data_IF_636378009627
#
_entry.id   IF_636378009627
#
_cell.length_a   1.000
_cell.length_b   1.000
_cell.length_c   1.000
_cell.angle_alpha   90.00
_cell.angle_beta   90.00
_cell.angle_gamma   90.00
#
_symmetry.space_group_name_H-M   'P 1'
#
loop_
_entity.id
_entity.type
_entity.pdbx_description
1 polymer ?
#
# COMPACT_ATOMS: atom_id res chain seq x y z
N UNK A 1 1.12 14.39 9.17
CA UNK A 1 0.95 13.02 8.83
C UNK A 1 2.16 11.43 8.63
N UNK A 2 1.74 10.90 9.60
CA UNK A 2 2.89 9.39 8.72
C UNK A 2 2.55 9.43 7.30
N UNK A 3 3.72 8.91 6.54
CA UNK A 3 3.51 8.07 5.08
C UNK A 3 2.98 6.92 5.35
N UNK A 4 2.93 6.31 6.15
CA UNK A 4 1.79 5.06 6.34
C UNK A 4 0.52 5.38 6.80
N UNK A 5 0.36 6.34 7.39
CA UNK A 5 -1.16 6.82 7.68
C UNK A 5 -1.82 6.90 6.37
N UNK A 6 -1.15 7.94 5.36
CA UNK A 6 -1.43 8.40 4.19
C UNK A 6 -1.62 7.00 3.57
N UNK A 7 -1.32 6.12 3.71
CA UNK A 7 -1.55 4.66 2.24
C UNK A 7 -2.45 3.76 3.11
N UNK A 8 -2.64 4.03 4.41
CA UNK A 8 -3.98 3.25 5.26
C UNK A 8 -4.67 4.05 4.66
N UNK A 9 -4.75 5.36 4.90
CA UNK A 9 -5.98 6.39 4.03
C UNK A 9 -6.60 5.77 2.68
N UNK A 10 -5.65 6.03 2.03
CA UNK A 10 -5.92 5.83 0.83
C UNK A 10 -6.33 4.33 0.38
N UNK A 11 -5.91 3.29 0.54
CA UNK A 11 -6.52 2.24 0.67
C UNK A 11 -7.70 1.41 1.52
N UNK A 12 -7.98 2.62 2.08
CA UNK A 12 -9.34 2.62 2.92
C UNK A 12 -10.42 2.42 1.69
N UNK A 13 -10.20 3.44 1.12
CA UNK A 13 -11.33 4.26 -0.38
C UNK A 13 -11.30 2.96 -0.96
N UNK A 14 -10.16 1.58 -1.40
CA UNK A 14 -10.36 0.47 -2.21
C UNK A 14 -10.97 -0.78 -1.42
N UNK A 15 -10.70 -0.79 -0.17
CA UNK A 15 -11.20 -2.32 0.76
C UNK A 15 -12.05 -1.97 1.69
N UNK A 16 -11.86 -0.55 2.33
CA UNK A 16 -12.88 -0.39 3.45
C UNK A 16 -11.71 -0.60 4.84
N UNK A 17 -12.34 -1.44 5.79
CA UNK A 17 -11.61 -1.58 6.99
C UNK A 17 -10.42 -2.80 6.99
N UNK A 18 -10.44 -3.26 6.17
CA UNK A 18 -9.30 -4.34 5.66
C UNK A 18 -8.20 -3.66 5.38
N UNK A 19 -8.56 -2.28 4.67
CA UNK A 19 -6.75 -1.52 4.53
C UNK A 19 -5.87 -1.33 5.22
N UNK A 20 -5.88 -1.31 6.88
CA UNK A 20 -4.84 -1.79 7.48
C UNK A 20 -4.43 -2.71 7.60
N UNK A 21 -4.94 -3.62 7.49
CA UNK A 21 -4.69 -4.96 7.68
C UNK A 21 -3.73 -5.55 5.91
N UNK A 22 -3.91 -5.19 5.42
CA UNK A 22 -3.66 -5.23 3.73
C UNK A 22 -2.37 -4.70 3.51
N UNK A 23 -1.97 -3.10 3.95
CA UNK A 23 -0.86 -2.53 3.76
C UNK A 23 -0.09 -3.42 4.96
N UNK A 24 -0.17 -3.29 6.07
CA UNK A 24 0.70 -4.09 6.88
C UNK A 24 1.58 -5.49 6.37
N UNK A 25 0.54 -6.12 5.53
CA UNK A 25 0.92 -7.28 5.03
C UNK A 25 2.01 -7.14 3.70
N UNK A 26 1.71 -5.53 3.31
CA UNK A 26 2.52 -5.77 2.20
C UNK A 26 3.71 -5.33 2.80
N UNK A 27 4.01 -4.33 3.76
CA UNK A 27 5.09 -3.99 4.01
C UNK A 27 5.95 -5.33 4.99
N UNK A 28 5.37 -6.00 6.18
CA UNK A 28 6.03 -6.88 6.56
C UNK A 28 6.45 -8.00 5.97
N UNK A 29 5.33 -8.62 4.75
CA UNK A 29 6.03 -9.30 3.39
C UNK A 29 7.02 -9.04 2.90
N UNK A 30 7.12 -7.64 2.05
CA UNK A 30 7.89 -7.34 1.17
C UNK A 30 9.00 -6.07 1.31
N UNK A 31 8.99 -5.32 2.47
CA UNK A 31 9.92 -4.15 2.28
C UNK A 31 10.96 -4.45 3.26
N UNK A 32 10.96 -5.54 4.09
CA UNK A 32 12.17 -5.82 5.49
C UNK A 32 12.44 -4.67 6.18
N UNK A 33 10.94 -3.85 6.37
CA UNK A 33 11.56 -2.44 7.05
C UNK A 33 11.26 -3.16 9.01
N UNK A 34 10.01 -4.10 8.95
CA UNK A 34 9.75 -4.15 10.21
C UNK A 34 7.96 -4.08 9.93
N UNK A 35 7.65 -2.60 10.56
CA UNK A 35 6.98 -2.23 10.17
C UNK A 35 6.35 -0.83 9.85
N UNK A 36 5.15 0.14 9.72
CA UNK A 36 4.69 1.02 9.14
C UNK A 36 5.68 2.33 9.79
N UNK A 37 5.73 2.25 10.90
CA UNK A 37 6.71 3.66 11.48
C UNK A 37 8.20 3.80 10.68
N UNK A 38 8.71 2.77 10.13
CA UNK A 38 10.10 2.58 9.02
C UNK A 38 9.61 3.20 7.78
N UNK A 39 8.20 3.31 7.53
CA UNK A 39 8.12 3.75 5.91
C UNK A 39 8.37 4.88 5.67
N UNK A 40 9.63 4.82 4.28
CA UNK A 40 9.95 6.08 3.91
C UNK A 40 9.58 6.33 2.74
N UNK A 41 10.11 7.55 1.95
CA UNK A 41 10.31 7.40 0.48
C UNK A 41 10.63 6.42 -0.25
N UNK A 42 12.04 6.13 0.05
CA UNK A 42 12.91 5.02 -0.36
C UNK A 42 11.88 3.70 -0.76
N UNK A 43 10.82 3.49 0.28
CA UNK A 43 10.08 1.93 0.03
C UNK A 43 8.79 2.20 -1.18
N UNK A 44 8.40 3.75 -1.52
CA UNK A 44 6.91 4.00 -1.58
C UNK A 44 6.82 3.30 -2.96
N UNK A 45 8.13 2.93 -4.36
CA UNK A 45 7.72 2.51 -5.31
C UNK A 45 7.55 0.66 -5.44
N UNK A 46 8.38 0.36 -4.20
CA UNK A 46 8.32 -1.07 -4.33
C UNK A 46 7.02 -1.60 -3.39
N UNK A 47 6.31 -0.90 -2.23
CA UNK A 47 5.36 -1.07 -1.73
C UNK A 47 3.94 -1.27 -2.78
N UNK A 48 4.11 0.19 -3.51
CA UNK A 48 2.85 0.27 -4.78
C UNK A 48 3.00 -1.15 -5.68
N UNK A 49 4.37 -1.75 -6.03
CA UNK A 49 4.35 -3.21 -6.69
C UNK A 49 3.22 -3.83 -6.09
N UNK A 50 3.71 -4.22 -4.52
CA UNK A 50 3.06 -5.34 -3.88
C UNK A 50 1.55 -4.91 -3.81
N UNK A 51 1.00 -3.22 -3.71
CA UNK A 51 0.02 -3.17 -3.14
C UNK A 51 -0.70 -3.65 -4.97
N UNK A 52 -0.32 -3.32 -5.93
CA UNK A 52 -0.74 -3.79 -7.63
C UNK A 52 -0.82 -5.26 -7.33
N UNK A 53 0.25 -6.14 -7.32
CA UNK A 53 0.26 -7.55 -7.04
C UNK A 53 -0.59 -8.22 -6.27
N UNK A 54 -0.67 -7.81 -4.99
CA UNK A 54 -2.07 -8.11 -3.89
C UNK A 54 -3.41 -7.87 -4.06
N UNK A 55 -3.49 -6.32 -4.78
CA UNK A 55 -4.24 -5.96 -4.91
C UNK A 55 -5.20 -6.39 -5.82
N UNK A 56 -4.53 -7.37 -7.02
CA UNK A 56 -5.11 -7.52 -8.15
C UNK A 56 -5.90 -9.10 -7.47
N UNK A 57 -5.36 -9.96 -6.29
CA UNK A 57 -6.23 -10.58 -5.90
C UNK A 57 -7.63 -10.37 -5.09
N UNK A 58 -7.70 -9.10 -4.77
CA UNK A 58 -8.72 -8.75 -4.08
C UNK A 58 -9.99 -7.72 -5.28
N UNK A 59 -9.47 -6.85 -5.93
CA UNK A 59 -10.24 -6.31 -6.52
C UNK A 59 -9.83 -6.35 -8.36
N UNK A 60 -10.80 -5.86 -8.97
CA UNK A 60 -10.16 -5.99 -10.52
C UNK A 60 -9.02 -4.95 -10.74
N UNK A 61 -7.83 -5.74 -11.78
CA UNK A 61 -6.52 -5.34 -12.09
C UNK A 61 -6.12 -3.51 -12.12
N UNK A 62 -7.72 -3.08 -13.15
CA UNK A 62 -7.55 -1.72 -13.48
C UNK A 62 -7.52 -0.70 -12.02
N UNK A 63 -8.30 -1.33 -11.14
CA UNK A 63 -8.36 -0.65 -9.55
C UNK A 63 -7.42 -1.16 -9.01
N UNK A 64 -6.71 -2.01 -8.77
CA UNK A 64 -5.32 -2.20 -8.21
C UNK A 64 -4.36 -1.47 -8.77
N UNK A 65 -4.33 -1.51 -10.41
CA UNK A 65 -3.36 -0.36 -11.14
C UNK A 65 -3.67 1.02 -10.36
N UNK A 66 -5.13 1.37 -10.54
CA UNK A 66 -5.18 3.16 -9.94
C UNK A 66 -4.73 3.39 -8.84
N UNK A 67 -4.70 1.85 -7.87
CA UNK A 67 -4.31 2.19 -6.66
C UNK A 67 -2.70 2.16 -6.20
N UNK A 68 -1.90 1.07 -7.10
CA UNK A 68 -0.92 1.21 -7.29
C UNK A 68 -0.06 2.62 -7.39
N UNK A 69 -0.70 3.43 -8.36
CA UNK A 69 -0.27 4.67 -9.27
C UNK A 69 -0.56 5.82 -7.92
N UNK A 70 -1.57 5.93 -7.36
CA UNK A 70 -2.08 6.41 -6.12
C UNK A 70 -1.10 6.43 -4.95
N UNK A 71 -0.32 5.13 -4.62
CA UNK A 71 0.40 4.97 -3.70
C UNK A 71 2.20 5.48 -4.09
N UNK A 72 1.87 5.55 -5.45
CA UNK A 72 3.44 6.02 -6.18
C UNK A 72 3.75 7.88 -5.92
N UNK A 73 2.45 8.01 -5.95
CA UNK A 73 2.35 9.85 -5.94
C UNK A 73 2.28 10.16 -4.44
N UNK A 74 2.52 9.26 -3.55
CA UNK A 74 2.34 9.72 -2.28
C UNK A 74 3.77 9.73 -1.38
N UNK A 75 4.72 9.97 -2.35
CA UNK A 75 6.06 10.53 -2.54
C UNK A 75 6.28 12.15 -2.16
#
# INVERSE_FOLDING_TARGET
MALYDNVVELAKTYMGPAAKKFVDRQISGHLDIGDGSRLGASHVDELAKWCFTSGKLLMDEAKAQEFSDKVKALK
#
